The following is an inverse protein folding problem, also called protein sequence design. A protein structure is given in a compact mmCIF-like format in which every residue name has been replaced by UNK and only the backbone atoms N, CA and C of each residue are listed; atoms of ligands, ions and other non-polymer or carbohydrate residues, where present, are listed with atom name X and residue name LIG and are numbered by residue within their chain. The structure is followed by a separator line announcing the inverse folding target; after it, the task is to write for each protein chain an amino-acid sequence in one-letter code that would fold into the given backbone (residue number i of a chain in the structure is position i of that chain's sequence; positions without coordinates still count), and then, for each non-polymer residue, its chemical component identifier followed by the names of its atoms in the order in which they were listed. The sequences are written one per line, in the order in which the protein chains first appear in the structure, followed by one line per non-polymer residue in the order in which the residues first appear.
data_IF_867480839701
#
_entry.id   IF_867480839701
#
_cell.length_a   1.000
_cell.length_b   1.000
_cell.length_c   1.000
_cell.angle_alpha   90.00
_cell.angle_beta   90.00
_cell.angle_gamma   90.00
#
_symmetry.space_group_name_H-M   'P 1'
#
loop_
_entity.id
_entity.type
_entity.pdbx_description
1 polymer ?
#
# COMPACT_ATOMS: atom_id res chain seq x y z
N UNK A 1 -13.16 -26.39 11.77
CA UNK A 1 -11.79 -27.08 11.68
C UNK A 1 -10.32 -26.00 11.89
N UNK A 2 -10.07 -24.89 10.77
CA UNK A 2 -9.02 -24.20 11.06
C UNK A 2 -9.28 -23.23 12.37
N UNK A 3 -10.31 -22.99 13.14
CA UNK A 3 -10.07 -22.44 14.34
C UNK A 3 -9.81 -23.68 15.58
N UNK A 4 -10.12 -24.84 15.23
CA UNK A 4 -9.58 -25.86 16.43
C UNK A 4 -8.24 -26.24 16.31
N UNK A 5 -7.58 -25.87 15.22
CA UNK A 5 -6.06 -26.28 14.77
C UNK A 5 -5.35 -25.06 15.49
N UNK A 6 -5.76 -24.26 16.14
CA UNK A 6 -5.10 -23.35 16.38
C UNK A 6 -4.82 -23.71 17.95
N UNK A 7 -5.49 -24.52 18.62
CA UNK A 7 -5.35 -24.89 19.59
C UNK A 7 -4.78 -26.42 20.29
N UNK A 8 -4.38 -26.90 19.36
CA UNK A 8 -3.87 -28.17 19.15
C UNK A 8 -2.22 -28.14 19.01
N UNK A 9 -1.55 -29.42 19.33
CA UNK A 9 0.08 -28.98 19.57
C UNK A 9 0.29 -28.75 18.06
N UNK A 10 1.70 -27.78 18.13
CA UNK A 10 2.02 -26.91 16.80
C UNK A 10 2.41 -27.84 15.45
N UNK A 11 3.40 -28.61 15.77
CA UNK A 11 3.48 -29.41 15.03
C UNK A 11 2.27 -30.74 13.88
N UNK A 12 1.46 -30.68 14.86
CA UNK A 12 0.13 -31.39 14.04
C UNK A 12 -0.66 -30.34 13.34
N UNK A 13 -0.87 -29.08 14.25
CA UNK A 13 -1.54 -28.19 13.21
C UNK A 13 -0.77 -27.91 12.19
N UNK A 14 0.34 -28.18 11.85
CA UNK A 14 1.13 -27.49 10.78
C UNK A 14 0.85 -28.23 9.79
N UNK A 15 1.08 -29.90 9.62
CA UNK A 15 1.25 -31.18 8.94
C UNK A 15 -0.40 -30.55 8.26
N UNK A 16 -1.55 -30.57 8.69
CA UNK A 16 -3.08 -30.54 9.27
C UNK A 16 -3.47 -29.43 8.29
N UNK A 17 -2.49 -27.91 8.60
CA UNK A 17 -2.88 -27.13 7.54
C UNK A 17 -2.40 -27.60 5.97
N UNK A 18 -0.55 -27.62 5.81
CA UNK A 18 -0.72 -28.26 4.79
C UNK A 18 -1.30 -29.30 4.03
N UNK A 19 -1.88 -29.74 4.80
CA UNK A 19 -3.22 -31.00 3.66
C UNK A 19 -4.46 -30.11 3.28
N UNK A 20 -4.66 -29.35 4.37
CA UNK A 20 -5.85 -28.41 3.76
C UNK A 20 -5.45 -27.60 2.63
N UNK A 21 -4.65 -26.87 2.61
CA UNK A 21 -4.50 -26.21 1.34
C UNK A 21 -4.15 -27.79 0.34
N UNK A 22 -3.56 -28.24 0.11
CA UNK A 22 -3.58 -29.61 -1.11
C UNK A 22 -4.64 -29.98 -1.59
N UNK A 23 -5.95 -30.04 -0.88
CA UNK A 23 -7.24 -30.57 -1.16
C UNK A 23 -7.57 -29.59 -2.10
N UNK A 24 -8.15 -30.43 -2.93
CA UNK A 24 -8.74 -28.80 -3.64
C UNK A 24 -9.83 -28.69 -3.72
N UNK A 25 -10.85 -29.55 -3.24
CA UNK A 25 -12.11 -28.97 -2.42
C UNK A 25 -12.30 -28.07 -1.64
N UNK A 26 -10.90 -27.36 -0.89
CA UNK A 26 -10.96 -26.04 -0.18
C UNK A 26 -10.39 -24.99 -0.72
N UNK A 27 -10.54 -25.31 -2.34
CA UNK A 27 -10.13 -24.13 -3.44
C UNK A 27 -11.05 -23.01 -2.79
N UNK A 28 -12.54 -22.95 -2.90
CA UNK A 28 -13.40 -21.37 -2.35
C UNK A 28 -12.83 -21.40 -0.86
N UNK A 29 -11.73 -21.82 0.24
CA UNK A 29 -12.02 -21.62 1.22
C UNK A 29 -10.20 -21.12 1.55
N UNK A 30 -9.34 -21.21 0.74
CA UNK A 30 -8.25 -20.79 0.80
C UNK A 30 -7.84 -19.87 1.31
N UNK A 31 -8.33 -18.40 1.12
CA UNK A 31 -8.18 -17.26 2.12
C UNK A 31 -8.36 -17.69 3.82
N UNK A 32 -9.37 -18.33 3.95
CA UNK A 32 -9.57 -18.80 5.39
C UNK A 32 -8.07 -20.13 5.74
N UNK A 33 -8.05 -20.35 5.33
CA UNK A 33 -6.92 -21.14 5.31
C UNK A 33 -5.43 -20.76 5.71
N UNK A 34 -5.44 -20.03 4.88
CA UNK A 34 -4.11 -19.27 4.26
C UNK A 34 -4.08 -18.19 5.66
N UNK A 35 -5.26 -17.75 6.15
CA UNK A 35 -5.17 -16.81 7.23
C UNK A 35 -4.74 -17.95 8.45
N UNK A 36 -5.62 -19.09 8.85
CA UNK A 36 -5.80 -19.42 9.68
C UNK A 36 -3.99 -19.86 10.05
N UNK A 37 -3.37 -20.64 8.99
CA UNK A 37 -2.33 -21.08 9.00
C UNK A 37 -0.94 -19.77 9.15
N UNK A 38 -0.92 -18.62 8.54
CA UNK A 38 -0.44 -17.65 9.17
C UNK A 38 -0.33 -16.87 10.63
N UNK A 39 -1.64 -17.46 11.11
CA UNK A 39 -1.98 -16.98 12.74
C UNK A 39 -0.81 -18.29 13.40
N UNK A 40 -0.84 -18.99 12.94
CA UNK A 40 -0.13 -20.42 13.83
C UNK A 40 1.12 -20.05 13.29
N UNK A 41 1.53 -19.36 12.30
CA UNK A 41 3.19 -19.29 11.93
C UNK A 41 3.68 -18.18 13.27
N UNK A 42 2.70 -16.99 13.22
CA UNK A 42 3.08 -16.15 13.48
C UNK A 42 2.78 -16.42 15.57
N UNK A 43 2.50 -17.36 15.88
CA UNK A 43 2.68 -17.97 17.16
C UNK A 43 3.88 -18.97 17.37
N UNK A 44 4.37 -19.58 16.48
CA UNK A 44 5.62 -20.19 16.08
C UNK A 44 6.89 -19.00 16.02
N UNK A 45 6.49 -17.62 16.10
CA UNK A 45 7.97 -16.98 15.55
C UNK A 45 7.95 -17.07 14.21
N UNK A 46 8.03 -17.97 13.60
CA UNK A 46 8.09 -17.80 12.14
C UNK A 46 7.11 -16.45 11.17
N UNK A 47 8.13 -15.82 10.97
CA UNK A 47 7.69 -14.00 10.79
C UNK A 47 7.18 -13.87 9.05
N UNK A 48 8.55 -14.36 8.56
CA UNK A 48 8.41 -13.88 7.63
C UNK A 48 7.29 -14.99 6.60
N UNK A 49 7.13 -16.46 7.20
CA UNK A 49 6.11 -17.67 6.31
C UNK A 49 5.03 -17.04 6.53
N UNK A 50 4.32 -16.81 7.99
CA UNK A 50 3.49 -16.03 8.80
C UNK A 50 2.92 -14.67 7.60
N UNK A 51 3.89 -13.97 7.29
CA UNK A 51 3.79 -12.66 6.56
C UNK A 51 3.72 -13.06 4.67
N UNK A 52 4.41 -14.41 4.29
CA UNK A 52 3.74 -14.92 2.90
C UNK A 52 2.34 -15.50 2.49
N UNK A 53 2.09 -16.36 4.14
CA UNK A 53 0.33 -16.61 3.90
C UNK A 53 -0.77 -15.57 4.17
N UNK A 54 -0.31 -14.92 5.12
CA UNK A 54 -1.40 -13.48 5.05
C UNK A 54 -1.34 -12.75 4.04
N UNK A 55 -0.14 -13.04 2.70
CA UNK A 55 -0.49 -12.14 1.48
C UNK A 55 -1.32 -12.66 1.06
N UNK A 56 -1.36 -14.52 0.70
CA UNK A 56 -1.93 -15.35 0.56
C UNK A 56 -3.12 -15.08 0.73
N UNK A 57 -3.72 -15.52 1.49
CA UNK A 57 -4.84 -14.67 2.30
C UNK A 57 -5.65 -13.64 1.50
N UNK A 58 -4.91 -12.64 1.24
CA UNK A 58 -5.28 -11.74 0.83
C UNK A 58 -5.77 -11.22 -0.76
N UNK A 59 -4.50 -12.01 -1.62
CA UNK A 59 -4.65 -12.12 -3.16
C UNK A 59 -5.38 -13.24 -3.40
N UNK A 60 -5.75 -14.52 -3.20
CA UNK A 60 -7.05 -15.22 -3.04
C UNK A 60 -8.47 -14.00 -3.30
N UNK A 61 -9.59 -14.43 -4.17
CA UNK A 61 -10.34 -13.49 -4.73
C UNK A 61 -12.24 -13.61 -3.87
N UNK A 62 -11.55 -13.86 -2.82
CA UNK A 62 -12.27 -13.69 -1.60
C UNK A 62 -13.19 -12.62 -1.50
N UNK A 63 -14.50 -12.41 -1.67
CA UNK A 63 -15.39 -11.70 -1.29
C UNK A 63 -16.08 -11.55 -0.05
N UNK A 64 -14.96 -12.09 1.14
CA UNK A 64 -15.04 -12.04 2.83
C UNK A 64 -13.90 -10.82 2.96
N UNK A 65 -15.13 -9.53 2.86
CA UNK A 65 -14.27 -8.46 3.11
C UNK A 65 -14.04 -8.23 4.69
N UNK A 66 -14.53 -9.25 5.39
CA UNK A 66 -14.35 -8.83 6.70
C UNK A 66 -12.69 -9.53 7.51
N UNK A 67 -12.79 -10.52 6.37
CA UNK A 67 -11.24 -11.57 6.46
C UNK A 67 -10.01 -10.61 5.50
N UNK A 68 -10.55 -9.91 4.68
CA UNK A 68 -9.21 -9.05 4.12
C UNK A 68 -8.95 -7.55 5.48
N UNK A 69 -9.86 -7.07 6.00
CA UNK A 69 -9.60 -6.42 6.99
C UNK A 69 -8.88 -6.58 7.63
N UNK A 70 -9.45 -8.03 8.46
CA UNK A 70 -8.30 -8.79 9.72
C UNK A 70 -6.97 -8.45 8.68
N UNK A 71 -6.92 -9.07 7.91
CA UNK A 71 -5.53 -9.25 7.47
C UNK A 71 -4.85 -8.17 7.28
N UNK A 72 -5.54 -6.74 6.91
CA UNK A 72 -4.70 -5.49 6.20
C UNK A 72 -4.33 -5.15 7.89
N UNK A 73 -5.27 -5.02 8.88
CA UNK A 73 -5.05 -4.81 10.40
C UNK A 73 -4.00 -5.50 11.03
N UNK A 74 -3.79 -6.87 10.56
CA UNK A 74 -2.51 -7.97 11.14
C UNK A 74 -1.07 -7.00 10.52
N UNK A 75 -1.20 -7.04 8.98
CA UNK A 75 0.22 -6.55 8.19
C UNK A 75 0.32 -4.92 9.45
N UNK A 76 -0.64 -4.22 9.28
CA UNK A 76 -0.47 -2.47 9.63
C UNK A 76 0.09 -2.88 11.36
N UNK A 77 -0.05 -3.61 11.95
CA UNK A 77 0.62 -4.35 13.40
C UNK A 77 1.62 -4.50 13.37
N UNK A 78 1.68 -5.46 12.40
CA UNK A 78 3.40 -5.82 12.50
C UNK A 78 4.24 -4.85 11.74
N UNK A 79 3.80 -3.91 10.95
CA UNK A 79 4.82 -2.62 10.40
C UNK A 79 4.75 -1.51 10.99
N UNK A 80 3.61 -1.49 12.23
CA UNK A 80 4.01 -0.66 13.31
C UNK A 80 5.04 -0.94 14.32
N UNK A 81 4.88 -2.72 14.70
CA UNK A 81 6.02 -3.16 15.67
C UNK A 81 7.38 -2.89 15.56
N UNK A 82 7.63 -3.30 13.77
CA UNK A 82 8.69 -3.04 13.09
C UNK A 82 8.97 -1.44 12.80
N UNK A 83 8.51 -0.81 13.57
CA UNK A 83 8.58 1.16 13.14
C UNK A 83 8.48 1.72 11.64
N UNK A 84 7.88 0.59 10.90
CA UNK A 84 7.68 1.12 9.58
C UNK A 84 6.37 1.76 9.37
N UNK A 85 6.09 3.10 9.91
CA UNK A 85 4.63 3.99 9.72
C UNK A 85 4.65 3.82 8.46
N UNK A 86 5.11 4.38 7.62
CA UNK A 86 4.23 4.28 6.27
C UNK A 86 3.78 3.06 5.91
N UNK A 87 4.25 2.18 6.03
CA UNK A 87 3.30 0.83 5.43
C UNK A 87 2.44 0.88 6.47
N UNK A 88 2.61 0.46 7.87
CA UNK A 88 1.53 0.69 8.68
C UNK A 88 0.22 1.45 8.06
N UNK A 89 0.86 2.80 7.40
CA UNK A 89 -0.29 3.62 7.45
C UNK A 89 -1.25 3.36 6.31
N UNK A 90 -0.30 2.58 5.16
CA UNK A 90 -0.82 2.08 4.09
C UNK A 90 -1.56 1.31 4.30
N UNK A 91 -1.84 -0.20 5.27
CA UNK A 91 -2.36 -0.75 5.74
C UNK A 91 -3.59 -1.00 6.36
N UNK A 92 -3.79 0.31 7.04
CA UNK A 92 -4.62 0.99 7.69
C UNK A 92 -6.06 1.49 6.46
N UNK A 93 -5.08 2.50 5.42
CA UNK A 93 -6.19 2.72 4.59
C UNK A 93 -6.78 1.54 3.77
N UNK A 94 -5.88 0.46 3.40
CA UNK A 94 -6.94 -0.53 3.28
C UNK A 94 -7.16 -1.10 3.64
N UNK A 95 -7.33 -0.89 5.22
CA UNK A 95 -8.56 -1.80 6.11
C UNK A 95 -9.75 -0.72 6.42
N UNK A 96 -9.40 0.56 6.19
CA UNK A 96 -10.42 1.23 5.86
C UNK A 96 -11.35 1.62 4.68
N UNK A 97 -10.73 1.04 3.50
CA UNK A 97 -11.35 1.15 1.99
C UNK A 97 -12.41 -0.19 2.30
N UNK A 98 -11.85 -1.21 2.99
CA UNK A 98 -12.83 -2.74 3.02
C UNK A 98 -14.10 -2.47 4.09
N UNK A 99 -13.82 -1.99 5.20
CA UNK A 99 -14.74 -1.86 5.91
C UNK A 99 -16.28 -1.04 6.13
N UNK A 100 -17.15 -1.10 6.75
CA UNK A 100 -17.91 -0.73 6.04
C UNK A 100 -18.21 0.96 7.43
N UNK A 101 -18.22 2.09 6.37
CA UNK A 101 -18.28 3.40 7.46
C UNK A 101 -19.07 2.92 8.50
N UNK A 102 -19.89 2.87 8.74
CA UNK A 102 -20.69 3.30 9.71
C UNK A 102 -20.58 1.63 10.81
N UNK A 103 -19.64 0.65 10.68
CA UNK A 103 -18.80 0.13 12.16
C UNK A 103 -17.86 0.51 13.23
N UNK A 104 -18.21 0.04 14.18
CA UNK A 104 -17.52 0.71 15.20
C UNK A 104 -16.40 0.59 15.12
N UNK A 105 -15.63 -0.46 14.34
CA UNK A 105 -13.88 -0.84 13.58
C UNK A 105 -13.71 0.65 12.71
N UNK A 106 -14.52 0.31 11.70
CA UNK A 106 -14.27 1.44 10.78
C UNK A 106 -13.45 2.81 11.54
N UNK A 107 -14.76 3.45 12.27
CA UNK A 107 -14.08 4.05 13.58
C UNK A 107 -12.57 4.31 14.83
N UNK A 108 -12.78 2.83 14.88
CA UNK A 108 -11.05 3.04 15.31
C UNK A 108 -10.29 2.69 14.35
N UNK A 109 -9.93 2.19 13.38
CA UNK A 109 -9.16 1.96 12.66
C UNK A 109 -8.70 3.80 12.10
N UNK A 110 -9.75 4.40 11.43
CA UNK A 110 -9.38 5.75 11.12
C UNK A 110 -8.82 6.67 12.55
N UNK A 111 -9.46 6.20 14.07
CA UNK A 111 -8.49 6.93 14.87
C UNK A 111 -6.87 6.24 15.25
N UNK A 112 -7.09 5.73 14.88
CA UNK A 112 -5.36 5.04 15.02
C UNK A 112 -4.30 5.73 13.52
N UNK A 113 -5.35 5.41 12.65
CA UNK A 113 -4.50 6.46 11.01
C UNK A 113 -4.28 7.35 11.49
N UNK A 114 -5.12 8.39 11.98
CA UNK A 114 -4.98 10.12 12.49
C UNK A 114 -3.56 10.10 12.58
N UNK A 115 -4.07 9.46 14.43
CA UNK A 115 -2.65 9.13 15.67
C UNK A 115 -1.41 8.61 14.83
N UNK A 116 -1.19 8.55 13.80
CA UNK A 116 0.41 7.91 12.98
C UNK A 116 0.68 8.76 11.99
N UNK A 117 -0.50 9.26 11.82
CA UNK A 117 -0.61 10.22 10.20
C UNK A 117 1.16 11.69 10.38
N UNK A 118 0.88 12.17 11.58
CA UNK A 118 2.21 12.65 11.66
C UNK A 118 3.54 12.44 11.16
N UNK A 119 3.65 10.94 11.48
CA UNK A 119 5.15 10.19 11.48
C UNK A 119 5.21 9.93 10.28
N UNK A 120 3.85 9.40 9.75
CA UNK A 120 3.87 8.98 7.92
C UNK A 120 3.82 10.10 7.49
N UNK A 121 3.55 11.78 7.50
CA UNK A 121 3.92 12.24 6.63
C UNK A 121 5.17 13.09 6.72
N UNK A 122 5.75 12.83 7.94
CA UNK A 122 7.83 13.48 8.26
C UNK A 122 8.49 12.04 7.50
N UNK A 123 7.89 10.53 7.59
CA UNK A 123 8.56 9.68 6.69
C UNK A 123 8.82 10.13 5.25
N UNK A 124 7.64 10.10 4.80
CA UNK A 124 7.36 10.58 3.33
C UNK A 124 8.23 11.42 3.05
N UNK A 125 8.29 12.97 3.79
CA UNK A 125 9.16 14.45 3.59
C UNK A 125 10.58 13.39 3.55
N UNK A 126 10.78 12.51 4.45
CA UNK A 126 12.65 12.13 4.42
C UNK A 126 12.56 11.52 3.35
N UNK A 127 12.11 10.27 2.92
CA UNK A 127 12.57 9.54 1.75
C UNK A 127 12.03 10.38 0.68
N UNK A 128 11.32 12.02 0.58
CA UNK A 128 11.46 12.67 -0.80
C UNK A 128 12.71 13.30 -0.49
N UNK A 129 13.06 13.93 0.22
CA UNK A 129 14.26 14.88 0.36
C UNK A 129 15.70 13.66 0.39
N UNK A 130 15.97 12.18 0.89
CA UNK A 130 16.55 11.31 0.78
C UNK A 130 16.86 11.32 -1.14
N UNK A 131 15.58 11.06 -1.83
CA UNK A 131 15.72 11.26 -2.83
C UNK A 131 16.32 12.20 -4.03
N UNK A 132 16.04 13.30 -3.59
CA UNK A 132 16.48 14.98 -3.97
C UNK A 132 17.88 14.74 -3.75
N UNK A 133 18.32 14.66 -2.38
CA UNK A 133 20.07 14.13 -2.60
C UNK A 133 20.65 13.07 -3.13
N UNK A 134 19.88 11.97 -3.43
CA UNK A 134 20.26 11.32 -3.92
C UNK A 134 20.26 11.57 -5.69
N UNK A 135 19.41 12.16 -5.80
CA UNK A 135 19.74 12.60 -7.55
C UNK A 135 20.41 14.00 -7.60
N UNK A 136 20.50 14.72 -7.01
CA UNK A 136 21.32 16.19 -6.94
C UNK A 136 23.17 15.13 -7.13
N UNK A 137 23.60 14.13 -6.39
CA UNK A 137 24.86 13.69 -6.96
C UNK A 137 24.94 12.82 -7.97
N UNK A 138 23.80 13.16 -9.08
CA UNK A 138 24.63 12.13 -9.87
C UNK A 138 24.58 13.10 -11.01
N UNK A 139 25.29 12.59 -12.18
CA UNK A 139 26.29 13.19 -13.21
C UNK A 139 24.87 13.66 -14.28
N UNK A 140 25.19 14.47 -15.33
CA UNK A 140 23.70 14.94 -16.21
C UNK A 140 23.73 13.87 -17.37
N UNK A 141 24.15 12.52 -17.17
CA UNK A 141 24.07 11.59 -18.32
C UNK A 141 23.12 10.51 -17.60
N UNK A 142 23.50 10.76 -16.25
CA UNK A 142 23.08 9.32 -15.13
C UNK A 142 21.08 10.05 -15.26
N UNK A 143 21.25 11.10 -14.94
CA UNK A 143 19.79 12.00 -14.95
C UNK A 143 19.18 11.56 -16.15
N UNK A 144 19.76 11.60 -17.00
CA UNK A 144 18.93 11.55 -18.43
C UNK A 144 18.34 10.35 -18.89
N UNK A 145 19.24 9.11 -18.34
CA UNK A 145 18.86 7.82 -18.04
C UNK A 145 17.61 7.02 -17.25
N UNK A 146 17.90 7.96 -15.76
CA UNK A 146 16.48 7.46 -15.21
C UNK A 146 15.35 8.35 -15.94
N UNK A 147 15.41 9.88 -16.51
CA UNK A 147 14.25 10.38 -16.64
C UNK A 147 13.76 9.22 -18.16
N UNK A 148 14.79 8.97 -19.35
CA UNK A 148 14.32 8.28 -19.72
C UNK A 148 13.64 6.86 -19.37
N UNK A 149 13.97 6.12 -18.29
CA UNK A 149 13.61 5.05 -17.91
C UNK A 149 11.88 5.33 -17.50
N UNK A 150 11.59 6.56 -16.68
CA UNK A 150 10.37 6.94 -15.93
C UNK A 150 9.32 7.08 -17.48
N UNK A 151 10.04 8.16 -18.72
CA UNK A 151 9.18 7.92 -19.44
C UNK A 151 8.69 6.69 -20.16
N UNK A 152 9.30 5.32 -20.10
CA UNK A 152 9.16 4.42 -21.08
C UNK A 152 7.91 3.90 -19.87
N UNK A 153 8.32 3.77 -19.13
CA UNK A 153 7.14 2.82 -18.04
C UNK A 153 5.86 3.38 -18.37
N UNK A 154 5.98 4.89 -17.96
CA UNK A 154 4.66 5.75 -18.00
C UNK A 154 4.04 5.21 -19.68
N UNK A 155 4.69 5.01 -20.62
CA UNK A 155 4.24 5.02 -21.72
C UNK A 155 4.13 3.64 -22.27
N UNK A 156 3.87 2.69 -21.30
CA UNK A 156 3.47 1.39 -21.33
C UNK A 156 2.29 1.62 -20.76
N UNK A 157 2.13 2.55 -19.92
CA UNK A 157 0.45 2.03 -18.78
C UNK A 157 -0.33 3.22 -19.90
N UNK A 158 -0.02 3.96 -20.52
CA UNK A 158 -0.74 4.76 -21.58
C UNK A 158 -1.75 3.99 -22.48
N UNK A 159 -0.54 2.95 -23.19
CA UNK A 159 -1.15 1.93 -24.08
C UNK A 159 -2.09 1.12 -23.73
N UNK A 160 -2.34 0.98 -22.48
CA UNK A 160 -3.62 -0.34 -22.43
C UNK A 160 -5.11 -0.15 -21.93
N UNK A 161 -5.20 0.99 -22.10
CA UNK A 161 -6.42 2.00 -22.39
C UNK A 161 -6.77 3.06 -22.88
N UNK A 162 -7.02 3.12 -24.26
CA UNK A 162 -7.87 4.21 -25.51
C UNK A 162 -9.04 3.79 -25.67
N UNK A 163 -9.27 4.87 -24.78
CA UNK A 163 -11.33 4.48 -25.06
C UNK A 163 -11.02 5.89 -26.10
N UNK A 164 -11.39 5.91 -27.19
CA UNK A 164 -12.06 6.97 -28.12
C UNK A 164 -12.24 8.17 -27.74
N UNK A 165 -11.60 9.05 -28.49
CA UNK A 165 -12.33 10.48 -27.98
C UNK A 165 -13.88 10.93 -28.03
N UNK A 166 -13.91 11.10 -26.88
CA UNK A 166 -15.05 12.27 -26.72
C UNK A 166 -14.65 12.76 -25.24
N UNK A 167 -14.76 13.92 -24.93
CA UNK A 167 -14.78 15.08 -23.70
C UNK A 167 -13.12 14.32 -22.94
N UNK A 168 -12.29 15.43 -23.31
CA UNK A 168 -11.17 15.79 -22.42
C UNK A 168 -11.39 17.12 -21.14
N UNK A 169 -12.18 16.32 -20.27
CA UNK A 169 -11.97 17.07 -18.91
C UNK A 169 -10.53 16.64 -18.43
N UNK A 170 -9.53 17.45 -18.50
CA UNK A 170 -8.28 18.03 -18.27
C UNK A 170 -8.48 18.05 -16.47
N UNK A 171 -8.99 17.41 -16.01
CA UNK A 171 -8.64 17.08 -14.52
C UNK A 171 -6.96 17.05 -14.25
N UNK A 172 -6.26 18.20 -14.21
CA UNK A 172 -4.77 18.20 -13.87
C UNK A 172 -4.52 17.78 -12.41
N UNK A 173 -3.97 16.50 -12.61
CA UNK A 173 -3.31 16.05 -11.26
C UNK A 173 -2.87 17.62 -10.97
N UNK A 174 -2.38 17.80 -9.74
CA UNK A 174 -2.15 18.67 -9.08
C UNK A 174 -0.87 18.57 -8.61
N UNK A 175 0.70 18.56 -9.52
CA UNK A 175 2.07 18.63 -9.29
C UNK A 175 2.33 19.95 -8.25
N UNK A 176 2.87 18.94 -6.98
CA UNK A 176 2.89 20.12 -6.46
C UNK A 176 4.43 20.73 -6.66
N UNK A 177 4.89 20.51 -7.24
CA UNK A 177 6.07 21.14 -8.36
C UNK A 177 5.98 22.30 -8.68
N UNK A 178 6.87 23.53 -8.55
CA UNK A 178 6.03 24.66 -8.88
C UNK A 178 6.21 24.59 -10.84
N UNK A 179 7.70 23.80 -11.05
CA UNK A 179 7.84 24.41 -12.62
C UNK A 179 7.04 23.47 -13.27
N UNK A 180 6.81 22.08 -13.41
CA UNK A 180 5.53 21.69 -13.37
C UNK A 180 3.77 22.05 -13.61
N UNK A 181 3.57 23.39 -13.11
CA UNK A 181 2.30 24.12 -12.57
C UNK A 181 2.49 25.21 -14.04
N UNK A 182 1.77 25.29 -15.30
CA UNK A 182 2.28 26.43 -15.85
C UNK A 182 0.98 27.64 -15.80
N UNK A 183 0.09 27.20 -14.71
CA UNK A 183 -0.73 28.30 -13.74
C UNK A 183 0.47 28.67 -12.17
N UNK A 184 1.05 28.36 -11.88
CA UNK A 184 1.55 28.78 -10.10
C UNK A 184 2.72 29.33 -10.97
N UNK A 185 3.56 28.88 -12.43
CA UNK A 185 4.48 29.66 -12.69
C UNK A 185 3.87 30.99 -13.76
N UNK A 186 2.89 31.33 -14.19
CA UNK A 186 2.37 32.33 -14.87
C UNK A 186 2.05 33.41 -13.62
N UNK A 187 1.29 32.98 -12.82
CA UNK A 187 0.81 33.80 -11.63
C UNK A 187 2.49 34.45 -10.42
N UNK A 188 3.39 33.04 -10.72
CA UNK A 188 4.77 33.80 -10.45
C UNK A 188 5.21 34.99 -10.88
N UNK A 189 5.28 35.09 -12.37
CA UNK A 189 5.93 35.62 -13.40
C UNK A 189 5.16 37.23 -12.91
N UNK A 190 3.56 36.89 -13.05
CA UNK A 190 3.08 38.57 -13.01
C UNK A 190 3.24 39.12 -11.12
N UNK A 191 3.22 37.69 -10.42
CA UNK A 191 3.73 38.69 -9.13
C UNK A 191 4.85 38.85 -8.96
N UNK A 192 5.70 39.05 -9.48
CA UNK A 192 7.06 38.86 -9.63
C UNK A 192 7.40 40.08 -10.56
N UNK A 193 6.44 40.59 -12.24
CA UNK A 193 6.18 41.67 -12.83
C UNK A 193 5.84 43.03 -12.01
N UNK A 194 4.75 42.84 -11.08
CA UNK A 194 3.93 43.59 -9.90
C UNK A 194 4.34 44.35 -9.34
N UNK A 195 5.73 43.55 -8.62
CA UNK A 195 6.53 44.16 -7.36
C UNK A 195 7.77 44.78 -8.15
N UNK A 196 8.33 44.52 -8.85
CA UNK A 196 9.67 44.57 -9.28
C UNK A 196 9.88 45.40 -11.04
N UNK A 197 8.47 45.47 -11.28
CA UNK A 197 8.75 46.24 -12.85
C UNK A 197 9.03 45.14 -13.77
N UNK A 198 8.71 45.41 -15.14
CA UNK A 198 9.09 44.72 -15.79
C UNK A 198 10.03 44.54 -16.41
#
# INVERSE_FOLDING_TARGET
KVKALLYSDSLDSEKEFLKLIKNEENKPYLDKIYYGYSNLLFSLDSLSLGKDFLNMAIRENSSDKKLKSKAYIKFSKLNFNDSNFLLAGKYLDSTLKVLDKNSKEFWLYERQKKGIQNVVNLEEKIIYYDSLIRLSGYDKKKLDEILKSINIENQSDINANIPSQSSIDRTFKKTNFYFYNDRIVAFGIESFKSVWGN
#
